data_IF_037840659051
#
_entry.id   IF_037840659051
#
_cell.length_a   1.000
_cell.length_b   1.000
_cell.length_c   1.000
_cell.angle_alpha   90.00
_cell.angle_beta   90.00
_cell.angle_gamma   90.00
#
_symmetry.space_group_name_H-M   'P 1'
#
loop_
_entity.id
_entity.type
_entity.pdbx_description
1 polymer ?
#
# COMPACT_ATOMS: atom_id res chain seq x y z
N UNK A 1 1.06 -35.76 -3.98
CA UNK A 1 1.11 -34.68 -4.87
C UNK A 1 2.37 -34.00 -4.88
N UNK A 2 3.51 -33.67 -6.00
CA UNK A 2 4.54 -32.67 -5.39
C UNK A 2 4.26 -31.17 -4.92
N UNK A 3 4.78 -31.07 -4.36
CA UNK A 3 4.67 -29.97 -3.08
C UNK A 3 4.78 -28.26 -3.92
N UNK A 4 4.22 -27.70 -3.33
CA UNK A 4 4.43 -26.54 -4.59
C UNK A 4 5.00 -24.98 -3.52
N UNK A 5 5.95 -24.35 -4.57
CA UNK A 5 6.11 -22.92 -4.06
C UNK A 5 4.93 -22.05 -3.75
N UNK A 6 5.21 -20.74 -3.08
CA UNK A 6 4.39 -20.14 -2.05
C UNK A 6 3.64 -19.53 -3.19
N UNK A 7 1.98 -19.57 -3.48
CA UNK A 7 1.46 -18.34 -4.30
C UNK A 7 0.22 -18.11 -3.61
N UNK A 8 -0.15 -16.41 -3.69
CA UNK A 8 -1.24 -16.37 -2.82
C UNK A 8 -2.98 -16.86 -3.77
N UNK A 9 -2.33 -17.02 -4.70
CA UNK A 9 -3.56 -17.36 -5.79
C UNK A 9 -4.05 -18.86 -5.51
N UNK A 10 -2.39 -19.74 -5.08
CA UNK A 10 -2.77 -21.40 -4.79
C UNK A 10 -3.53 -21.21 -3.27
N UNK A 11 -3.03 -20.28 -2.43
CA UNK A 11 -3.34 -20.12 -0.84
C UNK A 11 -4.87 -20.14 -1.05
N UNK A 12 -5.37 -19.09 -2.15
CA UNK A 12 -6.71 -18.69 -1.91
C UNK A 12 -7.04 -20.19 -2.36
N UNK A 13 -6.97 -20.92 -3.43
CA UNK A 13 -7.98 -21.86 -3.71
C UNK A 13 -8.23 -22.97 -2.58
N UNK A 14 -7.12 -23.32 -1.88
CA UNK A 14 -7.06 -24.47 -1.03
C UNK A 14 -8.26 -23.74 -0.07
N UNK A 15 -8.13 -22.69 0.48
CA UNK A 15 -9.17 -22.31 1.80
C UNK A 15 -10.38 -22.58 0.88
N UNK A 16 -10.74 -21.87 -0.03
CA UNK A 16 -12.07 -21.72 -0.69
C UNK A 16 -12.95 -23.30 -0.95
N UNK A 17 -11.56 -24.05 -1.55
CA UNK A 17 -12.43 -25.42 -1.55
C UNK A 17 -12.62 -26.21 -0.47
N UNK A 18 -12.04 -26.01 0.70
CA UNK A 18 -12.58 -26.43 2.16
C UNK A 18 -13.70 -25.75 2.80
N UNK A 19 -13.91 -24.40 2.83
CA UNK A 19 -15.06 -24.20 3.05
C UNK A 19 -15.38 -22.34 1.60
N UNK A 20 -16.25 -22.11 1.28
CA UNK A 20 -16.28 -21.19 -0.22
C UNK A 20 -17.28 -20.68 0.78
N UNK A 21 -17.78 -20.54 2.12
CA UNK A 21 -18.58 -19.47 2.78
C UNK A 21 -17.58 -18.49 3.49
N UNK A 22 -16.00 -18.71 3.95
CA UNK A 22 -15.49 -18.30 4.80
C UNK A 22 -14.72 -16.62 3.29
N UNK A 23 -14.49 -15.79 3.91
CA UNK A 23 -13.93 -14.24 3.02
C UNK A 23 -12.30 -14.07 3.53
N UNK A 24 -11.87 -14.26 2.67
CA UNK A 24 -10.25 -14.01 3.19
C UNK A 24 -10.04 -12.47 2.89
N UNK A 25 -10.00 -12.15 3.85
CA UNK A 25 -9.36 -10.74 4.35
C UNK A 25 -7.96 -10.28 3.72
N UNK A 26 -7.24 -11.24 3.78
CA UNK A 26 -5.46 -10.99 3.68
C UNK A 26 -4.79 -12.46 4.19
N UNK A 27 -3.39 -12.24 3.23
CA UNK A 27 -2.92 -13.25 3.22
C UNK A 27 -1.12 -12.53 2.99
N UNK A 28 -0.31 -12.75 3.85
CA UNK A 28 1.04 -12.26 4.28
C UNK A 28 1.68 -13.15 4.67
N UNK A 29 2.97 -13.11 3.95
CA UNK A 29 4.17 -13.91 3.67
C UNK A 29 5.17 -13.53 4.14
N UNK A 30 5.47 -13.15 5.61
CA UNK A 30 6.71 -13.08 6.29
C UNK A 30 7.79 -13.99 6.28
N UNK A 31 8.64 -14.17 5.49
CA UNK A 31 9.74 -15.30 5.19
C UNK A 31 9.10 -16.76 4.89
N UNK A 32 9.28 -17.06 6.47
CA UNK A 32 9.02 -18.45 5.91
C UNK A 32 7.27 -18.83 6.46
N UNK A 33 6.86 -17.87 7.55
CA UNK A 33 5.66 -17.51 7.99
C UNK A 33 4.59 -17.27 6.85
N UNK A 34 3.63 -17.93 6.71
CA UNK A 34 2.05 -17.40 6.32
C UNK A 34 1.43 -17.09 6.98
N UNK A 35 1.10 -15.57 7.44
CA UNK A 35 -0.30 -15.25 7.82
C UNK A 35 -1.45 -15.13 7.02
N UNK A 36 -2.50 -15.27 7.44
CA UNK A 36 -3.60 -15.96 6.84
C UNK A 36 -4.99 -15.04 7.66
N UNK A 37 -5.66 -14.13 7.63
CA UNK A 37 -6.69 -13.22 7.51
C UNK A 37 -8.22 -13.74 7.24
N UNK A 38 -9.21 -13.99 7.63
CA UNK A 38 -10.24 -14.82 7.32
C UNK A 38 -11.28 -14.30 8.06
N UNK A 39 -12.43 -13.38 7.56
CA UNK A 39 -13.58 -13.25 7.93
C UNK A 39 -14.92 -14.37 7.87
N UNK A 40 -15.47 -14.65 9.27
CA UNK A 40 -16.06 -15.87 9.68
C UNK A 40 -17.37 -15.08 9.96
N UNK A 41 -18.87 -15.48 9.85
CA UNK A 41 -19.68 -15.20 10.26
C UNK A 41 -19.94 -15.44 11.90
N UNK A 42 -19.59 -16.93 12.11
CA UNK A 42 -19.92 -17.46 12.75
C UNK A 42 -18.48 -17.28 13.88
N UNK A 43 -18.41 -16.46 15.08
CA UNK A 43 -17.05 -16.18 15.60
C UNK A 43 -16.69 -16.40 16.97
N UNK A 44 -17.89 -17.75 17.26
CA UNK A 44 -17.53 -18.66 18.17
C UNK A 44 -16.12 -19.20 18.46
N UNK A 45 -15.05 -19.22 19.66
CA UNK A 45 -13.98 -20.04 20.17
C UNK A 45 -13.98 -21.43 19.20
N UNK A 46 -15.13 -22.81 19.22
CA UNK A 46 -15.72 -23.81 18.93
C UNK A 46 -15.65 -23.92 17.10
N UNK A 47 -16.15 -22.75 16.57
CA UNK A 47 -16.38 -22.57 15.24
C UNK A 47 -14.76 -22.44 14.75
N UNK A 48 -14.09 -21.40 15.16
CA UNK A 48 -12.59 -21.29 14.46
C UNK A 48 -11.74 -22.40 14.17
N UNK A 49 -12.01 -22.59 15.84
CA UNK A 49 -10.72 -23.99 16.32
C UNK A 49 -11.10 -25.12 15.07
N UNK A 50 -12.40 -25.56 15.17
CA UNK A 50 -12.67 -26.33 14.11
C UNK A 50 -12.43 -26.11 12.51
N UNK A 51 -12.56 -24.83 12.25
CA UNK A 51 -12.12 -24.49 10.86
C UNK A 51 -10.15 -24.57 11.06
N UNK A 52 -9.88 -24.40 11.67
CA UNK A 52 -8.38 -23.79 11.82
C UNK A 52 -7.84 -25.38 11.79
N UNK A 53 -8.25 -26.65 12.39
CA UNK A 53 -7.78 -27.78 12.67
C UNK A 53 -8.30 -28.69 11.05
N UNK A 54 -9.01 -27.96 10.07
CA UNK A 54 -9.36 -28.58 8.82
C UNK A 54 -8.22 -27.45 7.72
N UNK A 55 -8.35 -26.33 8.30
CA UNK A 55 -7.13 -25.49 6.87
C UNK A 55 -6.05 -25.60 7.23
N UNK A 56 -5.23 -25.97 8.50
CA UNK A 56 -4.17 -25.82 8.91
C UNK A 56 -3.28 -27.24 8.02
N UNK A 57 -3.88 -28.49 7.93
CA UNK A 57 -3.05 -29.73 7.69
C UNK A 57 -3.33 -29.44 5.93
N UNK A 58 -4.32 -29.17 6.14
CA UNK A 58 -4.56 -28.84 4.12
C UNK A 58 -3.75 -28.15 3.52
N UNK A 59 -3.10 -27.17 3.95
CA UNK A 59 -2.24 -26.07 3.64
C UNK A 59 -0.71 -26.79 3.88
N UNK A 60 -0.86 -27.12 4.87
CA UNK A 60 0.68 -27.73 5.18
C UNK A 60 0.78 -29.15 4.47
N UNK A 61 0.09 -30.07 4.10
CA UNK A 61 0.51 -30.91 2.94
C UNK A 61 0.31 -30.05 1.22
N UNK A 62 -0.28 -29.58 1.08
CA UNK A 62 0.06 -28.63 0.01
C UNK A 62 1.24 -27.61 -0.67
N UNK A 63 1.47 -27.07 0.11
CA UNK A 63 2.88 -26.45 0.53
C UNK A 63 3.90 -27.11 0.80
N UNK A 64 5.13 -26.78 0.54
CA UNK A 64 6.79 -26.95 0.84
C UNK A 64 6.28 -27.01 2.62
N UNK A 65 7.16 -27.85 3.37
CA UNK A 65 7.91 -28.56 4.54
C UNK A 65 8.27 -26.95 5.51
N UNK A 66 9.10 -26.28 4.71
CA UNK A 66 9.76 -24.76 5.63
C UNK A 66 8.43 -23.91 5.67
N UNK A 67 7.72 -23.84 4.83
CA UNK A 67 6.53 -22.95 5.31
C UNK A 67 5.29 -23.06 6.52
N UNK A 68 5.53 -22.39 7.57
CA UNK A 68 4.24 -22.25 8.59
C UNK A 68 3.04 -21.40 8.16
N UNK A 69 1.78 -21.78 8.84
CA UNK A 69 0.83 -20.85 8.18
C UNK A 69 0.20 -20.94 9.49
N UNK A 70 -0.10 -19.21 10.15
CA UNK A 70 -1.00 -18.82 11.12
C UNK A 70 -2.03 -18.43 10.75
N UNK A 71 -3.41 -18.60 11.16
CA UNK A 71 -4.79 -18.03 10.85
C UNK A 71 -5.34 -17.36 11.54
N UNK A 72 -5.63 -16.11 11.84
CA UNK A 72 -6.30 -14.91 11.94
C UNK A 72 -7.51 -14.69 11.89
N UNK A 73 -8.64 -14.97 12.41
CA UNK A 73 -9.83 -15.17 12.24
C UNK A 73 -10.55 -13.06 12.88
N UNK A 74 -11.41 -12.80 12.05
CA UNK A 74 -12.07 -11.67 12.17
C UNK A 74 -13.98 -11.76 11.84
N UNK A 75 -14.15 -10.88 13.08
CA UNK A 75 -15.68 -11.13 12.49
C UNK A 75 -16.05 -10.55 11.73
N UNK A 76 -17.30 -10.60 10.90
CA UNK A 76 -18.01 -9.26 10.61
C UNK A 76 -18.12 -8.41 10.65
N UNK A 77 -17.75 -7.44 10.21
CA UNK A 77 -17.60 -5.68 10.43
C UNK A 77 -18.95 -5.16 9.54
N UNK A 78 -20.52 -4.42 10.55
CA UNK A 78 -21.05 -3.85 9.39
C UNK A 78 -20.12 -2.72 9.34
N UNK A 79 -20.71 -2.63 7.97
CA UNK A 79 -19.68 -0.99 7.38
C UNK A 79 -19.70 0.05 7.83
N UNK A 80 -18.89 0.53 8.39
CA UNK A 80 -18.81 2.18 8.91
C UNK A 80 -18.73 2.84 7.73
N UNK A 81 -19.58 3.99 7.81
CA UNK A 81 -20.04 4.98 6.35
C UNK A 81 -19.07 5.74 6.71
N UNK A 82 -17.81 5.69 6.08
CA UNK A 82 -16.79 6.55 6.20
C UNK A 82 -16.92 7.27 4.42
N UNK A 83 -17.46 8.52 3.68
CA UNK A 83 -17.91 8.35 2.99
C UNK A 83 -16.50 10.05 2.11
N UNK A 84 -15.63 9.22 2.80
CA UNK A 84 -14.29 10.17 2.27
C UNK A 84 -13.71 9.22 0.55
N UNK A 85 -13.62 9.44 -0.27
CA UNK A 85 -13.87 9.07 -1.49
C UNK A 85 -12.72 8.55 -1.76
N UNK A 86 -12.88 6.77 -1.52
CA UNK A 86 -12.12 5.63 -1.33
C UNK A 86 -11.76 5.71 -3.17
N UNK A 87 -10.14 5.31 -3.42
CA UNK A 87 -9.87 5.12 -4.56
C UNK A 87 -10.65 3.65 -4.73
N UNK A 88 -11.62 3.67 -5.36
CA UNK A 88 -12.18 2.01 -5.32
C UNK A 88 -11.65 0.79 -5.40
N UNK A 89 -10.83 0.68 -6.79
CA UNK A 89 -9.82 0.45 -7.49
C UNK A 89 -8.48 -0.20 -6.35
N UNK A 90 -8.50 0.42 -5.06
CA UNK A 90 -7.54 0.42 -4.15
C UNK A 90 -7.87 -0.21 -2.75
N UNK A 91 -7.09 -1.56 -2.15
CA UNK A 91 -7.59 -1.79 -0.97
C UNK A 91 -7.24 -1.42 0.69
N UNK A 92 -5.89 -1.05 0.28
CA UNK A 92 -5.37 -0.36 1.60
C UNK A 92 -4.57 0.93 0.83
N UNK A 93 -4.69 1.54 1.42
CA UNK A 93 -3.86 3.34 1.36
C UNK A 93 -2.88 3.45 2.54
N UNK A 94 -1.48 3.51 2.70
CA UNK A 94 -0.82 4.00 4.05
C UNK A 94 -0.07 5.39 3.77
N UNK A 95 -0.18 5.91 4.78
CA UNK A 95 0.17 6.99 4.19
C UNK A 95 2.28 7.16 5.40
N UNK A 96 2.93 7.22 4.39
CA UNK A 96 4.24 7.44 5.04
C UNK A 96 4.62 9.38 5.53
N UNK A 97 4.46 9.42 6.73
CA UNK A 97 4.88 11.06 7.26
C UNK A 97 6.28 10.78 7.72
N UNK A 98 6.57 12.38 7.43
CA UNK A 98 7.89 12.45 8.40
C UNK A 98 7.72 13.68 9.15
N UNK A 99 8.16 13.86 10.32
CA UNK A 99 8.21 15.71 11.52
C UNK A 99 8.91 16.63 10.76
N UNK A 100 10.02 15.50 10.05
CA UNK A 100 11.61 16.48 9.79
C UNK A 100 11.96 15.89 8.23
N UNK A 101 12.20 16.76 7.10
CA UNK A 101 13.14 16.31 6.57
C UNK A 101 14.66 15.76 6.38
N UNK A 102 15.24 14.75 5.59
CA UNK A 102 16.31 14.10 5.71
C UNK A 102 16.49 13.03 7.02
N UNK A 103 15.08 12.56 7.47
CA UNK A 103 15.20 11.33 8.45
C UNK A 103 14.90 9.62 7.75
N UNK A 104 14.77 9.84 6.32
CA UNK A 104 15.49 8.20 5.25
C UNK A 104 13.73 8.00 4.52
N UNK A 105 12.56 8.90 5.28
CA UNK A 105 11.12 8.65 4.58
C UNK A 105 10.93 7.94 3.67
N UNK A 106 11.51 8.80 2.34
CA UNK A 106 11.47 8.50 1.18
C UNK A 106 12.04 7.18 0.85
N UNK A 107 13.48 6.93 1.58
CA UNK A 107 14.10 5.28 1.39
C UNK A 107 13.17 4.45 1.93
N UNK A 108 12.50 4.15 3.10
CA UNK A 108 11.55 3.68 3.80
C UNK A 108 10.57 3.16 3.21
N UNK A 109 9.78 4.63 2.55
CA UNK A 109 8.84 4.09 1.28
C UNK A 109 8.91 3.47 0.27
N UNK A 110 9.86 3.66 -0.33
CA UNK A 110 10.49 2.75 -1.33
C UNK A 110 11.05 0.99 -1.05
N UNK A 111 11.33 0.68 0.09
CA UNK A 111 11.56 0.04 0.55
C UNK A 111 10.54 -0.79 1.61
N UNK A 112 9.34 -0.78 1.78
CA UNK A 112 7.96 -0.92 1.79
C UNK A 112 7.52 -1.46 0.94
N UNK A 113 7.28 -0.70 -0.48
CA UNK A 113 6.66 -0.82 -1.23
C UNK A 113 7.22 -1.98 -2.51
N UNK A 114 8.86 -2.53 -1.91
CA UNK A 114 9.36 -3.49 -2.62
C UNK A 114 9.14 -4.52 -1.94
N UNK A 115 9.32 -4.45 -0.71
CA UNK A 115 8.68 -5.63 0.14
C UNK A 115 7.59 -6.47 -0.19
N UNK A 116 6.85 -5.36 0.13
CA UNK A 116 5.18 -6.17 -0.33
C UNK A 116 5.03 -6.46 -1.78
N UNK A 117 5.92 -6.04 -2.92
CA UNK A 117 5.66 -6.44 -4.27
C UNK A 117 6.32 -8.05 -4.30
N UNK A 118 7.27 -7.73 -3.46
CA UNK A 118 7.81 -9.51 -3.24
C UNK A 118 7.42 -10.04 -2.52
N UNK A 119 6.42 -9.55 -1.39
CA UNK A 119 5.58 -10.83 -1.04
C UNK A 119 4.48 -10.81 -1.86
N UNK A 120 4.56 -10.70 -3.17
CA UNK A 120 3.22 -10.82 -4.22
C UNK A 120 1.84 -9.89 -4.36
N UNK A 121 2.07 -8.83 -3.60
CA UNK A 121 0.93 -7.95 -3.41
C UNK A 121 1.32 -7.03 -4.74
N UNK A 122 0.01 -6.47 -5.24
CA UNK A 122 0.27 -4.98 -6.36
C UNK A 122 0.23 -3.81 -5.71
N UNK A 123 0.97 -3.55 -5.90
CA UNK A 123 1.74 -1.83 -4.97
C UNK A 123 1.74 -0.56 -5.84
N UNK A 124 1.56 0.61 -5.70
CA UNK A 124 1.48 1.79 -5.67
C UNK A 124 1.96 2.42 -5.04
N UNK A 125 3.17 3.58 -5.21
CA UNK A 125 3.57 4.72 -4.81
C UNK A 125 3.46 6.04 -5.17
N UNK A 126 3.04 6.68 -4.28
CA UNK A 126 2.48 7.89 -4.97
C UNK A 126 3.37 9.26 -4.25
N UNK A 127 4.39 9.91 -4.79
CA UNK A 127 5.29 10.40 -4.24
C UNK A 127 4.83 12.03 -4.03
N UNK A 128 3.86 12.09 -3.20
CA UNK A 128 3.32 13.40 -2.64
C UNK A 128 4.58 14.69 -2.26
N UNK A 129 5.88 14.34 -1.85
CA UNK A 129 7.08 15.54 -1.75
C UNK A 129 6.74 16.14 -3.14
N UNK A 130 6.02 16.84 -2.97
CA UNK A 130 6.66 18.65 -4.00
C UNK A 130 7.66 19.40 -4.07
N UNK A 131 8.81 19.49 -2.60
CA UNK A 131 9.77 20.78 -2.74
C UNK A 131 10.99 19.56 -2.92
N UNK A 132 11.09 17.92 -2.61
CA UNK A 132 12.18 17.15 -2.74
C UNK A 132 11.36 15.89 -3.27
N UNK A 133 10.85 15.64 -4.42
CA UNK A 133 10.64 14.60 -5.03
C UNK A 133 11.40 13.85 -5.21
N UNK A 134 11.82 12.35 -4.93
CA UNK A 134 12.73 11.17 -4.81
C UNK A 134 12.12 10.10 -5.44
N UNK A 135 10.74 9.45 -5.48
CA UNK A 135 10.79 8.56 -5.81
C UNK A 135 11.01 7.82 -7.45
N UNK A 136 10.48 9.14 -8.19
CA UNK A 136 11.51 8.49 -9.57
C UNK A 136 12.59 8.53 -9.98
N UNK A 137 13.31 9.15 -8.78
CA UNK A 137 15.25 8.85 -9.28
C UNK A 137 15.11 7.04 -7.93
N UNK A 138 14.33 6.87 -7.27
CA UNK A 138 15.01 6.01 -6.49
C UNK A 138 14.14 4.05 -7.21
N UNK A 139 13.20 4.69 -7.86
CA UNK A 139 12.95 3.69 -8.85
C UNK A 139 13.34 3.62 -10.47
N UNK A 140 14.40 4.32 -10.70
CA UNK A 140 15.42 4.64 -11.59
C UNK A 140 14.61 4.97 -12.91
N UNK A 141 13.64 6.03 -12.82
CA UNK A 141 12.42 6.33 -13.32
C UNK A 141 13.30 8.22 -13.91
N UNK A 142 14.26 8.64 -13.84
CA UNK A 142 14.75 9.58 -14.29
C UNK A 142 14.43 9.70 -16.09
N UNK A 143 14.12 11.38 -16.51
CA UNK A 143 13.72 11.82 -17.70
C UNK A 143 12.77 10.61 -17.91
N UNK A 144 12.02 10.13 -17.56
CA UNK A 144 10.64 9.33 -17.85
C UNK A 144 8.95 10.14 -17.51
N UNK A 145 8.35 9.98 -18.59
CA UNK A 145 6.99 10.55 -18.12
C UNK A 145 6.13 10.03 -17.85
N UNK A 146 5.01 10.05 -17.70
CA UNK A 146 3.51 9.31 -17.58
C UNK A 146 3.02 9.36 -19.08
N UNK A 147 2.31 8.66 -19.28
CA UNK A 147 1.70 8.89 -20.72
C UNK A 147 0.02 9.19 -20.40
N UNK A 148 -0.73 10.05 -20.72
CA UNK A 148 -1.97 9.49 -20.98
C UNK A 148 -2.19 8.66 -21.57
N UNK A 149 -3.34 8.47 -21.12
CA UNK A 149 -4.27 7.20 -21.69
C UNK A 149 -5.75 7.18 -21.32
N UNK A 150 -6.81 6.64 -22.18
CA UNK A 150 -8.04 6.76 -22.58
C UNK A 150 -8.83 5.57 -22.03
N UNK A 151 -9.32 5.73 -20.71
CA UNK A 151 -9.87 5.05 -19.47
C UNK A 151 -11.20 5.19 -19.30
N UNK A 152 -12.45 5.02 -19.96
CA UNK A 152 -13.60 4.54 -20.33
C UNK A 152 -14.09 6.48 -20.59
N UNK A 153 -13.24 6.40 -21.70
CA UNK A 153 -13.79 7.64 -22.20
C UNK A 153 -13.32 8.93 -21.38
N UNK A 154 -12.15 8.30 -20.69
CA UNK A 154 -11.37 9.94 -19.96
C UNK A 154 -10.03 9.46 -20.35
N UNK A 155 -9.53 10.53 -19.91
CA UNK A 155 -8.09 10.69 -19.90
C UNK A 155 -7.49 10.57 -18.76
N UNK A 156 -6.44 9.64 -18.54
CA UNK A 156 -5.62 9.21 -17.06
C UNK A 156 -4.30 9.06 -17.41
N UNK A 157 -4.15 9.39 -16.41
CA UNK A 157 -2.28 8.97 -16.16
C UNK A 157 -2.22 7.93 -16.01
N UNK A 158 -0.73 7.10 -16.86
CA UNK A 158 -1.13 6.07 -16.24
C UNK A 158 0.43 6.23 -15.66
N UNK A 159 0.31 5.28 -14.75
CA UNK A 159 1.62 5.37 -13.54
C UNK A 159 2.69 4.62 -14.30
N UNK A 160 3.80 4.87 -14.06
CA UNK A 160 4.91 4.28 -14.60
C UNK A 160 5.68 3.15 -13.77
N UNK A 161 6.22 2.28 -14.42
CA UNK A 161 6.19 0.40 -13.60
C UNK A 161 7.67 0.28 -13.55
N UNK A 162 8.61 -0.15 -12.65
CA UNK A 162 9.65 -0.30 -12.05
C UNK A 162 9.69 -0.89 -11.11
N UNK A 163 10.29 -2.23 -10.99
CA UNK A 163 10.77 -3.33 -10.08
C UNK A 163 9.19 -3.73 -9.83
N UNK A 164 8.30 -3.74 -11.27
CA UNK A 164 6.69 -4.46 -10.69
C UNK A 164 5.86 -3.44 -9.71
N UNK A 165 6.42 -2.47 -9.50
CA UNK A 165 5.75 -1.28 -8.30
C UNK A 165 5.26 -0.32 -9.28
N UNK A 166 4.02 0.27 -9.80
CA UNK A 166 3.43 1.27 -10.15
C UNK A 166 3.77 2.64 -9.52
N UNK A 167 4.45 3.84 -10.10
CA UNK A 167 5.05 5.11 -9.32
C UNK A 167 4.43 6.04 -9.74
N UNK A 168 3.75 7.08 -9.44
CA UNK A 168 3.48 8.35 -9.76
C UNK A 168 4.25 9.12 -8.97
N UNK A 169 4.95 10.21 -9.43
CA UNK A 169 5.65 10.90 -8.80
C UNK A 169 5.70 12.72 -9.39
N UNK A 170 5.46 13.99 -8.61
CA UNK A 170 5.73 14.93 -9.20
C UNK A 170 7.11 15.44 -9.87
N UNK A 171 8.35 14.57 -9.57
CA UNK A 171 9.58 14.94 -10.25
C UNK A 171 9.29 14.38 -11.59
N UNK A 172 8.37 13.39 -12.16
CA UNK A 172 8.21 13.33 -13.59
C UNK A 172 7.87 14.42 -14.88
N UNK A 173 7.37 15.64 -13.70
CA UNK A 173 7.31 17.54 -14.40
C UNK A 173 7.75 18.00 -14.31
N UNK A 174 8.90 17.85 -13.38
CA UNK A 174 10.54 18.99 -12.76
C UNK A 174 11.13 18.66 -13.76
N UNK A 175 11.60 19.31 -14.91
CA UNK A 175 13.19 19.52 -15.20
C UNK A 175 13.85 18.92 -14.07
N UNK A 176 14.71 18.15 -14.26
CA UNK A 176 16.39 18.23 -13.46
C UNK A 176 16.89 19.18 -12.82
N UNK A 177 17.02 20.51 -13.63
CA UNK A 177 17.31 21.89 -13.84
C UNK A 177 16.42 22.86 -13.62
N UNK A 178 15.48 22.82 -13.47
CA UNK A 178 14.41 23.63 -13.40
C UNK A 178 13.78 23.40 -12.27
N UNK A 179 13.89 24.81 -10.76
CA UNK A 179 13.85 24.91 -10.05
C UNK A 179 12.11 25.99 -10.39
N UNK A 180 11.04 24.70 -10.24
CA UNK A 180 9.59 25.32 -10.47
C UNK A 180 9.26 25.74 -9.18
N UNK A 181 9.07 27.08 -8.84
CA UNK A 181 8.09 27.21 -8.03
C UNK A 181 6.83 26.86 -7.75
N UNK A 182 6.36 25.93 -6.60
CA UNK A 182 5.08 25.19 -6.59
C UNK A 182 4.70 26.13 -5.57
N UNK A 183 3.39 26.77 -6.07
CA UNK A 183 2.71 27.79 -5.20
C UNK A 183 1.47 26.64 -4.57
N UNK A 184 1.32 26.97 -3.23
CA UNK A 184 0.29 26.13 -2.67
C UNK A 184 -0.92 25.13 -3.79
N UNK A 185 -1.60 26.31 -4.61
CA UNK A 185 -2.69 25.76 -4.97
C UNK A 185 -2.68 24.94 -6.58
N UNK A 186 -1.34 25.05 -6.90
CA UNK A 186 -1.03 24.51 -7.78
C UNK A 186 -0.54 23.19 -7.32
N UNK A 187 0.34 22.97 -6.46
CA UNK A 187 0.78 21.84 -5.83
C UNK A 187 -0.08 21.48 -5.29
N UNK A 188 -1.40 21.64 -4.59
CA UNK A 188 -2.97 20.90 -4.38
C UNK A 188 -3.36 20.34 -5.85
N UNK A 189 -3.70 21.07 -6.64
CA UNK A 189 -4.12 20.59 -7.59
C UNK A 189 -3.08 19.69 -8.84
N UNK A 190 -1.85 19.69 -8.83
CA UNK A 190 -0.98 18.57 -9.15
C UNK A 190 -1.25 16.87 -8.59
N UNK A 191 -0.78 17.19 -7.21
CA UNK A 191 -1.41 16.26 -6.34
C UNK A 191 -2.63 15.38 -6.62
N UNK A 192 -3.72 16.18 -6.77
CA UNK A 192 -5.35 15.47 -6.95
C UNK A 192 -5.04 14.74 -8.48
N UNK A 193 -4.67 15.75 -9.00
CA UNK A 193 -4.29 14.71 -10.61
C UNK A 193 -3.63 13.27 -10.40
N UNK A 194 -2.38 13.65 -9.64
CA UNK A 194 -1.69 12.12 -9.24
C UNK A 194 -2.47 11.15 -8.42
N UNK A 195 -3.61 11.25 -7.58
CA UNK A 195 -4.51 11.01 -6.73
C UNK A 195 -5.31 10.04 -7.64
N UNK A 196 -6.55 10.82 -8.15
CA UNK A 196 -7.49 10.65 -9.14
C UNK A 196 -7.66 11.03 -10.17
N UNK A 197 -6.74 11.34 -10.96
CA UNK A 197 -6.80 11.36 -12.45
C UNK A 197 -6.00 10.38 -13.02
N UNK A 198 -5.66 9.60 -12.14
CA UNK A 198 -4.29 8.52 -12.31
C UNK A 198 -5.04 6.61 -12.71
N UNK A 199 -4.43 6.16 -13.59
CA UNK A 199 -5.06 4.51 -13.55
C UNK A 199 -4.27 3.75 -13.13
N UNK A 200 -4.15 3.69 -11.82
CA UNK A 200 -4.23 2.68 -10.51
C UNK A 200 -3.98 1.62 -11.15
N UNK A 201 -5.18 1.23 -11.83
CA UNK A 201 -5.52 -0.31 -11.98
C UNK A 201 -6.04 -0.67 -10.25
N UNK A 202 -6.36 -1.85 -10.09
CA UNK A 202 -6.29 -2.80 -8.53
C UNK A 202 -4.62 -3.29 -8.23
N UNK A 203 -5.02 -2.39 -7.36
CA UNK A 203 -3.80 -2.10 -6.01
C UNK A 203 -4.60 -2.73 -4.76
N UNK A 204 -3.58 -3.64 -4.33
CA UNK A 204 -3.61 -3.98 -2.75
C UNK A 204 -3.09 -3.12 -1.73
N UNK A 205 -2.30 -2.27 -2.15
CA UNK A 205 -1.92 -1.71 -1.27
C UNK A 205 -1.47 -0.48 -2.17
N UNK A 206 -1.18 0.94 -2.07
CA UNK A 206 -0.53 2.99 -2.33
C UNK A 206 -0.06 2.65 -1.20
N UNK A 207 1.18 2.91 -1.54
CA UNK A 207 1.65 3.74 -0.43
C UNK A 207 1.94 5.35 -0.98
N UNK A 208 1.90 6.20 -0.16
CA UNK A 208 1.67 7.70 -0.09
C UNK A 208 3.45 8.42 0.76
N UNK A 209 4.37 8.53 -0.41
CA UNK A 209 5.24 9.08 0.76
C UNK A 209 4.82 10.87 0.79
N UNK A 210 4.36 11.24 1.81
CA UNK A 210 3.86 12.08 2.30
C UNK A 210 5.33 13.27 2.10
N UNK A 211 4.92 14.76 1.99
CA UNK A 211 6.21 15.81 2.03
C UNK A 211 6.49 16.02 3.94
N UNK A 212 7.62 16.69 4.16
CA UNK A 212 7.86 16.44 5.29
C UNK A 212 7.19 17.69 6.09
N UNK A 213 7.37 17.14 7.44
CA UNK A 213 6.83 18.45 8.78
C UNK A 213 4.81 17.73 8.28
N UNK A 214 4.08 19.31 9.20
CA UNK A 214 2.66 18.82 9.47
C UNK A 214 2.18 20.00 8.49
N UNK A 215 2.59 20.53 7.39
CA UNK A 215 2.12 21.72 6.59
C UNK A 215 0.86 21.62 5.98
N UNK A 216 -0.12 22.32 5.69
CA UNK A 216 -1.35 22.52 4.53
C UNK A 216 -1.54 21.46 3.68
N UNK A 217 -0.35 21.17 3.06
CA UNK A 217 -0.42 20.39 1.89
C UNK A 217 -0.59 18.82 2.51
N UNK A 218 0.33 18.71 3.62
CA UNK A 218 -0.29 17.52 4.56
C UNK A 218 -1.77 17.43 4.67
N UNK A 219 -2.27 18.02 5.45
CA UNK A 219 -3.53 18.27 5.75
C UNK A 219 -4.43 18.04 4.82
N UNK A 220 -4.12 18.96 3.79
CA UNK A 220 -4.98 18.76 2.50
C UNK A 220 -5.17 17.46 1.70
N UNK A 221 -4.15 16.68 1.87
CA UNK A 221 -3.77 15.48 1.29
C UNK A 221 -4.70 14.55 2.12
N UNK A 222 -4.87 14.57 3.19
CA UNK A 222 -5.59 13.37 4.32
C UNK A 222 -6.65 13.88 4.14
N UNK A 223 -7.14 14.82 4.33
CA UNK A 223 -8.80 15.39 3.88
C UNK A 223 -9.26 14.71 2.86
N UNK A 224 -8.79 14.61 1.81
CA UNK A 224 -9.33 14.23 0.70
C UNK A 224 -9.18 12.55 0.19
N UNK A 225 -8.05 12.03 1.12
CA UNK A 225 -7.72 10.46 0.97
C UNK A 225 -8.41 9.70 2.20
N UNK A 226 -9.24 8.42 1.84
CA UNK A 226 -9.20 7.89 3.02
C UNK A 226 -8.32 7.08 3.31
N UNK A 227 -7.30 7.31 4.46
CA UNK A 227 -5.73 6.68 4.75
C UNK A 227 -6.39 5.14 5.73
N UNK A 228 -5.72 4.06 5.29
CA UNK A 228 -5.98 3.01 6.12
C UNK A 228 -5.05 2.82 7.55
N UNK A 229 -3.94 3.52 7.28
CA UNK A 229 -3.22 3.71 8.20
C UNK A 229 -1.99 4.47 7.75
N UNK A 230 -0.91 5.01 9.32
CA UNK A 230 -0.15 5.72 8.75
C UNK A 230 1.58 4.94 9.11
N UNK A 231 2.80 5.59 9.25
CA UNK A 231 3.63 4.57 9.28
C UNK A 231 4.64 6.78 9.70
N UNK A 232 5.11 6.94 10.47
CA UNK A 232 5.52 7.93 11.08
C UNK A 232 7.56 7.37 11.21
N UNK A 233 8.01 7.88 10.03
CA UNK A 233 9.56 7.92 9.96
C UNK A 233 10.25 9.30 11.28
N UNK A 234 11.22 8.76 12.17
CA UNK A 234 12.24 9.47 12.70
C UNK A 234 13.74 8.88 12.56
N UNK A 235 14.45 9.63 13.34
CA UNK A 235 15.52 9.06 13.49
C UNK A 235 15.85 9.39 15.41
N UNK A 236 17.02 8.74 15.52
CA UNK A 236 16.81 8.24 16.90
C UNK A 236 17.31 10.06 17.94
N UNK A 237 17.54 10.93 17.02
CA UNK A 237 18.02 12.10 17.88
C UNK A 237 16.82 13.34 17.86
N UNK A 238 16.44 13.61 19.39
CA UNK A 238 15.39 14.20 20.54
C UNK A 238 14.87 15.13 19.70
N UNK A 239 15.63 15.73 18.80
CA UNK A 239 14.55 16.59 17.93
C UNK A 239 13.71 16.38 17.42
N UNK A 240 14.13 15.32 16.63
CA UNK A 240 13.25 14.55 15.25
C UNK A 240 12.09 13.49 16.19
N UNK A 241 12.86 12.62 17.52
CA UNK A 241 11.26 12.70 18.14
C UNK A 241 10.58 13.35 18.71
N UNK A 242 10.88 14.34 19.04
CA UNK A 242 9.60 15.42 20.20
C UNK A 242 8.76 15.51 18.66
N UNK A 243 9.10 15.89 17.64
CA UNK A 243 8.22 16.63 16.37
C UNK A 243 7.87 15.22 15.67
N UNK A 244 8.22 14.10 15.74
CA UNK A 244 7.20 12.88 15.69
C UNK A 244 6.44 12.48 16.07
N UNK A 245 6.40 12.93 17.44
CA UNK A 245 5.65 12.72 18.54
C UNK A 245 4.00 14.20 18.29
N UNK A 246 4.50 15.16 17.57
CA UNK A 246 3.39 15.83 17.25
C UNK A 246 2.69 16.01 15.80
N UNK A 247 3.38 14.99 15.26
CA UNK A 247 3.05 14.36 13.84
C UNK A 247 1.72 12.66 13.65
N UNK A 248 1.98 12.46 15.26
CA UNK A 248 0.93 11.37 15.26
C UNK A 248 -0.49 11.75 16.24
#
# INVERSE_FOLDING_TARGET
MSKINFSKEEVKKVILDIDNKVKILNINKFSNQVDIEIEVSNFTHKAKSDLEKKLLPALNDFFLKDISFSIKFTAVKKDDLNKANKLSNIKNVIAISSAKGGVGKSTVTANIAITLKNMGFNVGVLDADIYGPSMHIMFDLVGRKPLAVEVNGKSKMKPLESYGVKVLSIGFFTGIDQAVIWRGPMATKALNQLIFDADWGELDFLIIDLPPGTGDIHLSIMQKISVNGSVVVSTPQIVAMADARKGI
#
